data_IF_969079166485
#
_entry.id   IF_969079166485
#
_cell.length_a   1.000
_cell.length_b   1.000
_cell.length_c   1.000
_cell.angle_alpha   90.00
_cell.angle_beta   90.00
_cell.angle_gamma   90.00
#
_symmetry.space_group_name_H-M   'P 1'
#
loop_
_entity.id
_entity.type
_entity.pdbx_description
1 polymer ?
#
# COMPACT_ATOMS: atom_id res chain seq x y z
N UNK A 1 19.59 3.64 2.70
CA UNK A 1 19.99 3.57 4.21
C UNK A 1 20.95 3.22 4.69
N UNK A 2 21.84 3.34 5.64
CA UNK A 2 22.53 2.62 6.12
C UNK A 2 22.61 1.66 6.98
N UNK A 3 22.52 0.47 7.06
CA UNK A 3 22.40 -0.09 7.58
C UNK A 3 20.72 -1.41 8.25
N UNK A 4 20.02 -0.31 6.60
CA UNK A 4 18.32 -1.08 6.11
C UNK A 4 18.76 -1.93 5.16
N UNK A 5 18.22 -3.53 6.00
CA UNK A 5 18.24 -4.15 4.54
C UNK A 5 17.61 -4.71 3.88
N UNK A 6 17.11 -4.04 2.59
CA UNK A 6 16.14 -4.52 1.42
C UNK A 6 16.27 -5.26 0.97
N UNK A 7 15.06 -5.92 0.52
CA UNK A 7 15.33 -6.64 -1.08
C UNK A 7 15.39 -5.42 -2.16
N UNK A 8 16.29 -5.35 -3.20
CA UNK A 8 16.10 -4.46 -4.50
C UNK A 8 15.19 -4.80 -4.82
N UNK A 9 14.60 -6.25 -5.68
CA UNK A 9 13.78 -6.55 -6.36
C UNK A 9 12.40 -7.26 -6.30
N UNK A 10 12.54 -7.61 -4.56
CA UNK A 10 11.16 -8.00 -3.85
C UNK A 10 10.13 -7.13 -4.10
N UNK A 11 9.28 -6.88 -4.58
CA UNK A 11 7.84 -6.13 -5.02
C UNK A 11 6.65 -7.42 -4.40
N UNK A 12 5.58 -7.38 -3.23
CA UNK A 12 5.16 -8.10 -3.32
C UNK A 12 3.83 -7.91 -4.41
N UNK A 13 3.44 -8.47 -5.07
CA UNK A 13 2.56 -8.77 -6.32
C UNK A 13 1.14 -9.35 -5.72
N UNK A 14 0.27 -8.32 -5.61
CA UNK A 14 -1.21 -9.42 -5.13
C UNK A 14 -2.03 -9.67 -6.20
N UNK A 15 -1.39 -10.50 -7.11
CA UNK A 15 -1.62 -10.60 -8.13
C UNK A 15 -2.94 -12.11 -8.24
N UNK A 16 -1.91 -12.87 -6.70
CA UNK A 16 -3.56 -13.95 -6.26
C UNK A 16 -4.59 -13.44 -5.96
N UNK A 17 -4.77 -12.43 -5.05
CA UNK A 17 -6.08 -11.86 -4.54
C UNK A 17 -6.79 -10.84 -6.07
N UNK A 18 -5.95 -10.50 -7.03
CA UNK A 18 -6.66 -10.11 -7.66
C UNK A 18 -7.19 -10.95 -8.74
N UNK A 19 -6.69 -11.83 -9.08
CA UNK A 19 -6.82 -13.15 -10.01
C UNK A 19 -7.91 -13.48 -10.23
N UNK A 20 -8.68 -13.55 -11.14
CA UNK A 20 -10.26 -14.64 -11.35
C UNK A 20 -10.51 -16.06 -10.57
N UNK A 21 -9.05 -16.81 -11.25
CA UNK A 21 -8.68 -18.06 -10.90
C UNK A 21 -9.06 -18.11 -9.38
N UNK A 22 -8.37 -17.63 -8.72
CA UNK A 22 -8.88 -17.81 -7.28
C UNK A 22 -10.27 -18.16 -6.64
N UNK A 23 -11.13 -16.84 -7.29
CA UNK A 23 -12.37 -17.14 -7.28
C UNK A 23 -13.33 -18.35 -7.07
N UNK A 24 -12.89 -18.96 -7.96
CA UNK A 24 -12.85 -20.66 -8.69
C UNK A 24 -12.63 -21.59 -8.07
N UNK A 25 -11.65 -21.72 -7.37
CA UNK A 25 -10.71 -22.45 -6.37
C UNK A 25 -12.03 -22.35 -5.16
N UNK A 26 -12.30 -21.16 -4.72
CA UNK A 26 -13.40 -20.84 -3.12
C UNK A 26 -12.32 -21.49 -2.11
N UNK A 27 -11.51 -20.91 -1.83
CA UNK A 27 -10.00 -21.12 -0.63
C UNK A 27 -11.19 -21.18 0.49
N UNK A 28 -12.15 -20.24 0.72
CA UNK A 28 -13.01 -20.18 1.88
C UNK A 28 -13.63 -21.45 2.33
N UNK A 29 -14.15 -22.88 0.96
CA UNK A 29 -14.69 -23.89 1.37
C UNK A 29 -13.60 -24.72 2.21
N UNK A 30 -12.27 -23.97 2.14
CA UNK A 30 -11.63 -25.63 2.48
C UNK A 30 -11.12 -24.86 3.97
N UNK A 31 -12.06 -23.28 4.51
CA UNK A 31 -11.32 -23.01 5.57
C UNK A 31 -9.99 -22.05 5.42
N UNK A 32 -9.71 -21.72 4.15
CA UNK A 32 -7.93 -20.70 4.01
C UNK A 32 -8.95 -18.92 3.69
N UNK A 33 -7.91 -18.31 4.33
CA UNK A 33 -8.79 -17.19 4.82
C UNK A 33 -7.10 -16.07 4.04
N UNK A 34 -6.89 -14.94 3.52
CA UNK A 34 -6.09 -14.18 2.92
C UNK A 34 -5.23 -13.54 4.52
N UNK A 35 -4.01 -13.57 4.65
CA UNK A 35 -3.52 -12.65 5.58
C UNK A 35 -3.05 -11.10 4.72
N UNK A 36 -3.18 -10.28 5.53
CA UNK A 36 -2.72 -8.91 5.31
C UNK A 36 -1.82 -8.80 6.26
N UNK A 37 -0.83 -8.03 6.22
CA UNK A 37 0.27 -7.29 6.59
C UNK A 37 -0.57 -5.96 7.49
N UNK A 38 -0.74 -5.61 8.61
CA UNK A 38 -0.33 -4.64 9.32
C UNK A 38 -0.48 -3.12 8.24
N UNK A 39 0.67 -3.21 8.01
CA UNK A 39 0.99 -1.90 6.98
C UNK A 39 1.42 -2.46 5.53
N UNK A 40 1.05 -2.23 4.81
CA UNK A 40 1.30 -2.69 3.41
C UNK A 40 2.36 -2.22 2.37
N UNK A 41 2.66 -0.43 2.79
CA UNK A 41 4.00 -0.24 2.35
C UNK A 41 4.69 0.92 3.40
N UNK A 42 6.21 0.39 3.21
CA UNK A 42 7.19 1.49 4.58
C UNK A 42 7.99 2.15 3.67
N UNK A 43 7.96 3.38 2.64
CA UNK A 43 9.24 4.01 2.22
C UNK A 43 10.31 4.92 2.81
N UNK A 44 11.32 4.66 3.32
CA UNK A 44 12.16 5.36 3.91
C UNK A 44 12.62 6.86 3.22
N UNK A 45 12.47 7.59 4.09
CA UNK A 45 12.87 9.05 3.78
C UNK A 45 14.42 9.44 4.35
N UNK A 46 14.67 10.65 3.85
CA UNK A 46 16.06 10.76 3.51
C UNK A 46 16.44 11.49 4.99
N UNK A 47 15.39 11.82 5.58
CA UNK A 47 15.48 12.50 7.38
C UNK A 47 15.51 11.29 8.37
N UNK A 48 15.58 10.05 8.09
CA UNK A 48 15.21 9.12 9.12
C UNK A 48 13.87 8.55 9.16
N UNK A 49 13.07 8.99 8.77
CA UNK A 49 11.61 8.49 9.04
C UNK A 49 11.23 7.46 7.61
N UNK A 50 10.04 7.62 7.81
CA UNK A 50 9.42 7.05 6.46
C UNK A 50 8.03 7.31 5.80
N UNK A 51 7.48 7.17 5.09
CA UNK A 51 5.91 7.14 4.34
C UNK A 51 5.76 5.51 4.83
N UNK A 52 4.44 5.48 5.40
CA UNK A 52 4.09 4.33 5.36
C UNK A 52 2.46 4.48 4.86
N UNK A 53 1.98 3.37 3.95
CA UNK A 53 0.52 2.78 3.42
C UNK A 53 -0.01 2.00 4.38
N UNK A 54 -1.23 1.93 4.45
CA UNK A 54 -2.46 0.75 4.90
C UNK A 54 -3.39 0.66 4.13
N UNK A 55 -3.83 -0.34 4.07
CA UNK A 55 -5.28 -0.89 3.39
C UNK A 55 -5.87 0.30 3.07
N UNK A 56 -6.42 0.96 4.14
CA UNK A 56 -7.12 2.06 4.44
C UNK A 56 -6.78 3.07 3.56
N UNK A 57 -7.63 3.72 2.86
CA UNK A 57 -6.99 5.46 2.06
C UNK A 57 -7.18 6.12 3.14
N UNK A 58 -8.22 6.24 4.22
CA UNK A 58 -8.68 7.14 5.34
C UNK A 58 -6.96 7.22 6.65
N UNK A 59 -6.50 5.78 6.94
CA UNK A 59 -5.73 5.28 7.78
C UNK A 59 -4.62 5.64 6.92
N UNK A 60 -3.87 5.98 5.87
CA UNK A 60 -3.03 6.52 5.72
C UNK A 60 -3.05 8.10 5.29
N UNK A 61 -4.10 8.70 4.59
CA UNK A 61 -4.59 9.92 4.56
C UNK A 61 -4.35 10.65 5.85
N UNK A 62 -4.99 10.19 7.02
CA UNK A 62 -4.55 10.65 8.46
C UNK A 62 -3.15 11.29 8.73
N UNK A 63 -2.45 10.25 8.36
CA UNK A 63 -0.93 10.32 8.55
C UNK A 63 -0.09 11.19 7.49
N UNK A 64 -0.52 12.06 6.53
CA UNK A 64 0.20 12.65 5.14
C UNK A 64 0.01 14.21 5.74
N UNK A 65 -0.58 14.54 6.63
CA UNK A 65 -0.63 16.13 6.90
C UNK A 65 -0.88 16.53 5.61
N UNK A 66 -0.60 17.78 5.49
CA UNK A 66 -0.97 19.14 4.39
C UNK A 66 -1.41 18.11 3.40
N UNK A 67 -0.68 16.94 2.79
CA UNK A 67 -0.78 16.24 1.54
C UNK A 67 -2.43 15.51 1.45
N UNK A 68 -2.69 15.21 2.75
CA UNK A 68 -4.06 14.40 3.19
C UNK A 68 -5.24 14.14 2.08
N UNK A 69 -5.30 15.33 1.47
CA UNK A 69 -6.60 16.08 0.46
C UNK A 69 -5.57 15.30 -0.60
N UNK A 70 -4.51 15.77 -1.01
CA UNK A 70 -4.10 15.17 -2.44
C UNK A 70 -3.93 13.39 -2.78
N UNK A 71 -3.78 12.95 -1.57
CA UNK A 71 -3.74 11.48 -1.58
C UNK A 71 -5.43 11.12 -1.81
N UNK A 72 -6.44 11.98 -1.01
CA UNK A 72 -7.74 11.46 -1.58
C UNK A 72 -8.22 12.05 -2.54
N UNK A 73 -7.68 12.48 -2.99
CA UNK A 73 -8.09 13.17 -4.65
C UNK A 73 -7.47 11.84 -5.90
N UNK A 74 -5.97 11.54 -5.55
CA UNK A 74 -5.54 10.63 -6.74
C UNK A 74 -6.05 9.00 -6.10
N UNK A 75 -6.01 8.82 -4.91
CA UNK A 75 -6.39 7.49 -4.54
C UNK A 75 -8.00 7.01 -4.43
N UNK A 76 -8.93 8.72 -3.66
CA UNK A 76 -9.79 8.16 -2.98
C UNK A 76 -10.95 8.26 -4.57
N UNK A 77 -10.35 7.89 -5.53
CA UNK A 77 -11.44 7.96 -6.92
C UNK A 77 -11.41 6.28 -6.85
N UNK A 78 -10.58 5.69 -5.93
CA UNK A 78 -10.68 4.27 -6.41
C UNK A 78 -11.24 3.35 -5.00
N UNK A 79 -12.76 3.99 -5.10
CA UNK A 79 -13.52 3.36 -3.57
C UNK A 79 -13.37 3.87 -2.33
N UNK A 80 -13.97 4.12 -1.75
CA UNK A 80 -13.42 4.35 -0.25
C UNK A 80 -13.45 3.43 0.96
N UNK A 81 -14.30 2.49 0.23
CA UNK A 81 -14.40 1.41 1.10
C UNK A 81 -13.54 -0.03 0.92
N UNK A 82 -12.75 0.33 -0.13
CA UNK A 82 -12.36 -0.89 -1.18
C UNK A 82 -10.57 -0.63 -0.90
N UNK A 83 -9.49 -1.93 -0.40
CA UNK A 83 -8.26 -2.27 -0.46
C UNK A 83 -7.73 -1.65 -1.49
N UNK A 84 -6.83 -0.87 -1.16
CA UNK A 84 -5.99 -0.18 -2.66
C UNK A 84 -5.38 -1.36 -3.08
N UNK A 85 -4.83 -2.84 -3.32
CA UNK A 85 -4.74 -3.43 -3.74
C UNK A 85 -5.89 -3.89 -4.70
N UNK A 86 -6.95 -4.34 -4.19
CA UNK A 86 -7.92 -4.45 -5.04
C UNK A 86 -7.94 -3.54 -6.35
N UNK A 87 -8.41 -2.48 -5.81
CA UNK A 87 -8.57 -1.39 -6.64
C UNK A 87 -7.16 -1.29 -7.48
N UNK A 88 -6.37 -1.34 -7.67
CA UNK A 88 -5.11 -1.47 -8.40
C UNK A 88 -5.00 -2.86 -9.32
N UNK A 89 -5.58 -4.39 -8.80
CA UNK A 89 -5.61 -5.49 -9.94
C UNK A 89 -6.77 -5.30 -10.59
N UNK A 90 -7.78 -4.39 -10.37
CA UNK A 90 -9.28 -5.23 -10.38
C UNK A 90 -9.38 -3.96 -12.35
N UNK A 91 -7.96 -3.26 -12.88
CA UNK A 91 -8.12 -2.39 -13.81
C UNK A 91 -9.14 -1.55 -14.81
N UNK A 92 -10.11 -1.33 -13.78
CA UNK A 92 -10.96 -0.02 -14.46
C UNK A 92 -10.69 0.97 -14.01
N UNK A 93 -9.44 1.75 -14.69
CA UNK A 93 -9.64 3.26 -14.99
C UNK A 93 -9.82 3.84 -16.45
N UNK A 94 -10.71 4.51 -16.24
CA UNK A 94 -10.57 5.94 -16.98
C UNK A 94 -9.97 7.18 -16.00
N UNK A 95 -9.36 7.10 -16.62
CA UNK A 95 -8.55 8.68 -17.18
C UNK A 95 -7.13 8.66 -15.44
N UNK A 96 -6.13 8.56 -15.39
CA UNK A 96 -4.63 9.11 -15.13
C UNK A 96 -4.14 10.13 -15.29
N UNK A 97 -4.65 11.25 -14.17
CA UNK A 97 -3.60 12.23 -13.97
C UNK A 97 -2.32 12.64 -13.51
N UNK A 98 -1.37 13.41 -14.45
CA UNK A 98 0.06 13.40 -14.17
C UNK A 98 0.78 13.31 -13.34
N UNK A 99 1.19 12.59 -12.20
CA UNK A 99 1.63 12.59 -10.81
C UNK A 99 3.07 12.77 -10.39
N UNK A 100 3.60 14.14 -11.21
CA UNK A 100 5.40 14.60 -10.57
C UNK A 100 5.59 15.17 -9.37
N UNK A 101 4.81 15.00 -8.29
CA UNK A 101 5.14 15.39 -6.88
C UNK A 101 4.00 14.61 -6.00
N UNK A 102 4.41 13.38 -5.20
CA UNK A 102 4.10 12.85 -4.49
C UNK A 102 5.31 12.55 -2.96
N UNK A 103 5.09 13.20 -1.82
CA UNK A 103 6.10 12.49 -0.90
C UNK A 103 5.30 13.60 0.64
N UNK A 104 4.96 12.38 1.30
CA UNK A 104 4.60 12.96 2.36
C UNK A 104 5.14 13.11 3.77
N UNK A 105 4.72 13.12 5.04
CA UNK A 105 5.48 13.09 6.41
C UNK A 105 5.06 11.66 7.09
N UNK A 106 5.68 11.72 8.48
CA UNK A 106 6.52 11.06 8.74
C UNK A 106 6.42 9.59 9.79
N UNK A 107 6.80 8.35 10.05
CA UNK A 107 6.72 7.52 10.59
C UNK A 107 8.65 7.24 11.20
N UNK A 108 8.74 7.44 12.76
CA UNK A 108 10.28 6.91 12.50
C UNK A 108 9.95 5.31 12.54
N UNK A 109 10.77 4.67 11.78
CA UNK A 109 11.10 3.41 11.55
C UNK A 109 11.93 3.17 12.64
N UNK A 110 12.12 2.58 13.39
CA UNK A 110 13.06 1.80 14.25
C UNK A 110 14.03 0.64 13.58
N UNK A 111 15.43 1.08 13.72
CA UNK A 111 16.14 0.30 13.01
C UNK A 111 16.12 -0.81 13.25
N UNK A 112 15.74 -2.10 12.42
CA UNK A 112 15.87 -3.66 13.22
C UNK A 112 17.70 -3.29 13.23
N UNK A 113 17.94 -3.65 14.39
CA UNK A 113 19.05 -4.12 14.54
C UNK A 113 18.79 -5.51 14.28
N UNK A 114 20.37 -6.44 13.90
CA UNK A 114 20.35 -7.71 13.73
C UNK A 114 21.36 -8.17 15.33
N UNK A 115 20.69 -9.04 15.86
CA UNK A 115 21.83 -9.99 16.76
C UNK A 115 23.00 -9.93 16.66
#
# INVERSE_FOLDING_TARGET
MPGLIHDHCSAFHPLGVGSPFWQEIDLQRYGLTWKWPQTDCAHPLDDGSAGVLFQSIEKTAARMGPDASRWRRAVGIWRPDSMIWQAICSGRSSTCPDTRSVLPPLVRVRRCRRP
#
